data_IF_395425424500
#
_entry.id   IF_395425424500
#
_cell.length_a   1.000
_cell.length_b   1.000
_cell.length_c   1.000
_cell.angle_alpha   90.00
_cell.angle_beta   90.00
_cell.angle_gamma   90.00
#
_symmetry.space_group_name_H-M   'P 1'
#
loop_
_entity.id
_entity.type
_entity.pdbx_description
1 polymer ?
#
# COMPACT_ATOMS: atom_id res chain seq x y z
N UNK A 1 4.59 1.80 9.72
CA UNK A 1 3.54 1.14 8.46
C UNK A 1 3.39 -0.08 8.74
N UNK A 2 1.70 -1.02 8.72
CA UNK A 2 1.54 -2.58 8.76
C UNK A 2 1.33 -2.55 7.02
N UNK A 3 2.79 -3.58 6.69
CA UNK A 3 2.78 -4.45 5.29
C UNK A 3 1.26 -5.26 5.11
N UNK A 4 1.25 -5.85 6.30
CA UNK A 4 0.49 -7.41 6.02
C UNK A 4 -0.54 -6.78 5.83
N UNK A 5 -1.31 -5.56 6.54
CA UNK A 5 -2.54 -5.01 6.16
C UNK A 5 -2.67 -4.81 4.75
N UNK A 6 -1.51 -3.84 4.05
CA UNK A 6 -1.41 -3.59 2.84
C UNK A 6 -1.81 -4.79 1.82
N UNK A 7 -1.17 -5.80 1.87
CA UNK A 7 -1.36 -6.84 1.29
C UNK A 7 -2.71 -7.13 1.11
N UNK A 8 -3.26 -7.61 2.33
CA UNK A 8 -4.21 -8.12 2.49
C UNK A 8 -5.69 -7.22 1.40
N UNK A 9 -5.57 -5.81 1.22
CA UNK A 9 -6.19 -4.82 1.07
C UNK A 9 -6.10 -4.79 -0.51
N UNK A 10 -5.18 -4.56 -0.75
CA UNK A 10 -4.36 -5.15 -2.32
C UNK A 10 -5.12 -6.43 -3.01
N UNK A 11 -4.60 -7.98 -2.37
CA UNK A 11 -5.83 -8.93 -2.70
C UNK A 11 -7.13 -8.45 -2.11
N UNK A 12 -7.81 -7.85 -1.63
CA UNK A 12 -8.88 -7.49 -1.35
C UNK A 12 -9.91 -6.62 -2.72
N UNK A 13 -9.08 -5.98 -3.02
CA UNK A 13 -9.65 -4.97 -4.39
C UNK A 13 -8.75 -5.81 -5.71
N UNK A 14 -8.44 -6.97 -5.68
CA UNK A 14 -8.71 -7.98 -6.58
C UNK A 14 -7.19 -7.83 -7.25
N UNK A 15 -6.08 -7.15 -7.09
CA UNK A 15 -4.78 -7.21 -7.26
C UNK A 15 -3.94 -8.30 -6.66
N UNK A 16 -3.05 -8.72 -7.66
CA UNK A 16 -1.98 -9.13 -7.44
C UNK A 16 -0.83 -8.52 -7.00
N UNK A 17 0.19 -8.97 -6.31
CA UNK A 17 0.85 -7.36 -6.17
C UNK A 17 2.22 -7.09 -7.05
N UNK A 18 2.22 -7.96 -8.05
CA UNK A 18 2.63 -8.20 -9.16
C UNK A 18 2.37 -7.08 -10.30
N UNK A 19 0.35 -7.29 -10.65
CA UNK A 19 -0.14 -6.25 -11.59
C UNK A 19 -0.01 -4.65 -10.49
N UNK A 20 -0.33 -4.73 -9.43
CA UNK A 20 -0.57 -3.30 -8.49
C UNK A 20 1.01 -2.83 -8.83
N UNK A 21 2.01 -3.54 -8.81
CA UNK A 21 3.20 -2.28 -8.66
C UNK A 21 3.37 -1.89 -9.90
N UNK A 22 3.04 -2.87 -11.01
CA UNK A 22 2.80 -2.06 -12.89
C UNK A 22 1.96 -1.04 -12.70
N UNK A 23 0.90 -1.01 -11.67
CA UNK A 23 -0.20 0.35 -11.77
C UNK A 23 0.40 1.24 -10.84
N UNK A 24 1.42 1.10 -9.86
CA UNK A 24 1.71 1.88 -9.16
C UNK A 24 3.24 2.84 -9.78
N UNK A 25 3.59 2.28 -10.90
CA UNK A 25 4.70 2.32 -12.04
C UNK A 25 5.67 2.03 -11.30
N UNK A 26 5.64 1.34 -10.35
CA UNK A 26 6.87 0.12 -10.56
C UNK A 26 7.13 -0.69 -10.48
N UNK A 27 8.77 -1.63 -10.71
CA UNK A 27 9.03 -3.09 -10.96
C UNK A 27 8.47 -3.72 -9.36
N UNK A 28 8.07 -4.69 -9.65
CA UNK A 28 7.35 -5.92 -8.54
C UNK A 28 8.89 -5.94 -7.70
N UNK A 29 10.24 -6.17 -8.00
CA UNK A 29 11.33 -6.40 -7.20
C UNK A 29 11.27 -5.05 -6.10
N UNK A 30 10.71 -3.68 -6.89
CA UNK A 30 10.96 -2.57 -6.24
C UNK A 30 9.86 -2.41 -5.00
N UNK A 31 8.66 -2.94 -5.60
CA UNK A 31 7.55 -2.80 -4.82
C UNK A 31 7.70 -4.07 -3.46
N UNK A 32 8.10 -5.39 -3.28
CA UNK A 32 8.98 -5.99 -2.66
C UNK A 32 9.99 -5.70 -1.42
N UNK A 33 11.06 -4.81 -2.01
CA UNK A 33 11.84 -4.15 -1.25
C UNK A 33 11.28 -2.86 -0.33
N UNK A 34 10.44 -2.44 -0.91
CA UNK A 34 9.93 -1.45 -0.13
C UNK A 34 8.79 -1.72 0.83
N UNK A 35 8.02 -3.01 0.36
CA UNK A 35 6.99 -3.74 1.94
C UNK A 35 8.39 -4.07 2.81
N UNK A 36 8.77 -4.69 2.67
CA UNK A 36 10.42 -5.48 3.27
C UNK A 36 10.89 -4.17 4.37
N UNK A 37 11.26 -3.18 3.57
CA UNK A 37 11.87 -1.78 4.16
C UNK A 37 10.88 -0.71 4.96
N UNK A 38 9.64 -0.75 4.87
CA UNK A 38 8.39 -0.25 5.33
C UNK A 38 9.03 1.15 4.64
N UNK A 39 9.34 1.53 3.39
CA UNK A 39 9.84 2.99 2.95
C UNK A 39 9.52 3.54 1.63
N UNK A 40 7.91 3.20 1.82
CA UNK A 40 7.15 4.51 0.86
C UNK A 40 6.98 5.66 1.01
N UNK A 41 7.53 6.48 0.09
CA UNK A 41 7.25 7.56 0.10
C UNK A 41 5.67 8.35 0.57
N UNK A 42 5.29 9.43 1.05
CA UNK A 42 4.18 9.74 0.55
C UNK A 42 3.26 9.96 -0.52
N UNK A 43 3.89 10.19 -1.53
CA UNK A 43 3.06 10.40 -3.04
C UNK A 43 2.94 8.77 -3.24
N UNK A 44 4.19 7.71 -3.10
CA UNK A 44 3.46 6.59 -3.44
C UNK A 44 1.82 5.81 -2.16
N UNK A 45 2.12 6.35 -0.93
CA UNK A 45 1.44 6.49 0.36
C UNK A 45 -0.23 6.84 -0.47
N UNK A 46 0.02 8.18 -1.11
CA UNK A 46 -1.38 8.64 -1.77
C UNK A 46 -1.62 8.01 -2.65
N UNK A 47 -1.10 7.63 -3.95
CA UNK A 47 -1.44 6.82 -4.89
C UNK A 47 -1.69 5.47 -4.80
N UNK A 48 -0.78 4.55 -3.55
CA UNK A 48 -1.37 3.50 -3.30
C UNK A 48 -3.07 3.44 -2.69
N UNK A 49 -3.96 4.53 -1.89
CA UNK A 49 -4.93 4.98 -1.47
C UNK A 49 -5.98 5.24 -2.01
N UNK A 50 -5.73 5.96 -2.89
CA UNK A 50 -6.39 5.96 -4.34
C UNK A 50 -6.70 5.11 -5.18
N UNK A 51 -5.55 4.08 -5.24
CA UNK A 51 -5.75 2.48 -6.56
C UNK A 51 -6.68 1.54 -5.26
N UNK A 52 -6.28 1.93 -4.23
CA UNK A 52 -7.08 1.05 -3.41
C UNK A 52 -8.48 1.48 -2.43
N UNK A 53 -8.73 2.46 -3.05
CA UNK A 53 -9.98 3.10 -2.66
C UNK A 53 -9.84 3.90 -1.40
N UNK A 54 -9.05 2.97 -0.62
CA UNK A 54 -8.75 3.74 1.08
C UNK A 54 -9.90 4.43 1.54
N UNK A 55 -10.39 4.61 2.78
CA UNK A 55 -10.64 5.58 3.20
C UNK A 55 -9.45 6.15 4.53
N UNK A 56 -9.82 7.76 4.95
CA UNK A 56 -8.65 8.12 5.81
C UNK A 56 -8.08 7.20 7.00
N UNK A 57 -9.10 6.57 7.61
CA UNK A 57 -8.57 5.16 8.96
C UNK A 57 -8.12 4.37 8.40
N UNK A 58 -8.02 3.55 7.47
CA UNK A 58 -7.94 2.51 6.26
C UNK A 58 -6.44 2.60 6.27
N UNK A 59 -6.26 4.09 5.56
CA UNK A 59 -4.80 4.36 5.01
C UNK A 59 -4.13 5.06 6.60
N UNK A 60 -4.52 5.71 7.23
CA UNK A 60 -4.14 5.94 8.87
C UNK A 60 -3.53 4.27 9.15
N UNK A 61 -3.96 3.47 9.20
CA UNK A 61 -4.19 2.21 9.99
C UNK A 61 -2.50 1.67 9.03
N UNK A 62 -2.85 1.63 7.95
CA UNK A 62 -1.84 0.76 6.75
C UNK A 62 -0.33 1.85 7.31
N UNK A 63 -0.65 3.17 7.10
CA UNK A 63 0.54 4.04 6.47
C UNK A 63 1.73 4.37 7.65
N UNK A 64 0.63 4.28 8.89
CA UNK A 64 0.67 5.07 9.94
C UNK A 64 0.88 3.93 11.64
N UNK A 65 0.24 2.90 11.31
CA UNK A 65 -0.44 2.24 12.19
C UNK A 65 -0.85 2.49 13.57
N UNK A 66 -1.47 3.39 13.22
CA UNK A 66 -2.79 4.20 14.10
C UNK A 66 -4.31 4.25 13.47
N UNK A 67 -5.11 4.16 14.36
CA UNK A 67 -6.72 4.65 13.86
C UNK A 67 -6.45 6.14 14.28
N UNK A 68 -7.43 7.20 13.38
CA UNK A 68 -7.35 8.11 13.61
C UNK A 68 -8.89 8.28 14.90
N UNK A 69 -8.60 9.18 16.29
CA UNK A 69 -9.27 9.08 16.94
C UNK A 69 -10.55 10.01 16.91
#
# INVERSE_FOLDING_TARGET
MNTDRLIEFVKRAGYENKTFAEELGMAESTFYRKLKKKSFSVDEAQRISKLLKLDANEAYEIFFGKKLA
#
